data_IF_726741177101
#
_entry.id   IF_726741177101
#
_cell.length_a   1.000
_cell.length_b   1.000
_cell.length_c   1.000
_cell.angle_alpha   90.00
_cell.angle_beta   90.00
_cell.angle_gamma   90.00
#
_symmetry.space_group_name_H-M   'P 1'
#
loop_
_entity.id
_entity.type
_entity.pdbx_description
1 polymer ?
#
# COMPACT_ATOMS: atom_id res chain seq x y z
N UNK A 1 1.57 -5.01 -4.92
CA UNK A 1 0.99 -5.65 -5.55
C UNK A 1 -0.07 -5.08 -5.79
N UNK A 2 -1.05 -3.89 -5.11
CA UNK A 2 -2.03 -3.05 -5.17
C UNK A 2 -2.04 -2.61 -6.09
N UNK A 3 -0.76 -1.76 -6.81
CA UNK A 3 -0.79 -0.66 -8.00
C UNK A 3 -0.23 -1.37 -8.77
N UNK A 4 0.04 -2.33 -9.27
CA UNK A 4 0.57 -2.92 -10.62
C UNK A 4 0.40 -4.34 -10.90
N UNK A 5 0.20 -5.04 -12.20
CA UNK A 5 0.48 -6.65 -12.13
C UNK A 5 -0.05 -6.79 -13.23
N UNK A 6 0.77 -7.87 -13.88
CA UNK A 6 1.05 -8.79 -15.37
C UNK A 6 -0.18 -9.75 -15.20
N UNK A 7 -1.17 -9.98 -15.66
CA UNK A 7 -2.32 -11.22 -15.65
C UNK A 7 -2.21 -11.68 -17.04
N UNK A 8 -3.38 -13.09 -17.34
CA UNK A 8 -3.62 -13.24 -18.38
C UNK A 8 -4.03 -12.24 -19.57
N UNK A 9 -4.27 -11.53 -19.05
CA UNK A 9 -4.96 -10.65 -20.43
C UNK A 9 -3.89 -8.89 -19.99
N UNK A 10 -3.03 -9.13 -19.82
CA UNK A 10 -2.11 -8.05 -19.88
C UNK A 10 -1.95 -7.26 -18.66
N UNK A 11 -1.13 -5.87 -18.76
CA UNK A 11 -0.95 -5.51 -17.16
C UNK A 11 -2.41 -4.42 -17.05
N UNK A 12 -2.72 -4.56 -15.41
CA UNK A 12 -3.84 -3.78 -15.02
C UNK A 12 -3.23 -3.53 -13.20
N UNK A 13 -4.50 -2.56 -12.96
CA UNK A 13 -4.13 -2.23 -11.66
C UNK A 13 -4.36 -0.74 -11.19
N UNK A 14 -4.87 -0.47 -10.24
CA UNK A 14 -5.38 1.00 -10.02
C UNK A 14 -4.25 1.85 -10.91
N UNK A 15 -3.29 1.88 -10.43
CA UNK A 15 -1.87 3.23 -10.94
C UNK A 15 -1.84 2.64 -12.65
N UNK A 16 -1.75 1.70 -12.86
CA UNK A 16 -1.83 1.52 -14.21
C UNK A 16 -2.78 2.21 -14.79
N UNK A 17 -4.09 1.60 -14.65
CA UNK A 17 -5.32 2.23 -15.28
C UNK A 17 -5.38 3.80 -15.24
N UNK A 18 -4.94 4.26 -14.33
CA UNK A 18 -4.47 5.89 -13.87
C UNK A 18 -3.98 6.52 -14.93
N UNK A 19 -2.35 5.99 -14.91
CA UNK A 19 -1.51 6.70 -15.60
C UNK A 19 -1.95 6.33 -17.56
N UNK A 20 -2.45 5.37 -18.32
CA UNK A 20 -2.46 4.54 -19.48
C UNK A 20 -3.83 6.10 -19.35
N UNK A 21 -4.79 5.94 -18.83
CA UNK A 21 -5.60 7.03 -18.95
C UNK A 21 -4.91 8.35 -19.28
N UNK A 22 -3.68 9.00 -18.02
CA UNK A 22 -3.13 10.39 -17.98
C UNK A 22 -2.28 10.10 -19.85
N UNK A 23 -1.63 9.02 -19.95
CA UNK A 23 -1.14 8.85 -21.19
C UNK A 23 -1.84 9.06 -22.49
N UNK A 24 -3.02 8.36 -22.61
CA UNK A 24 -3.88 8.49 -23.60
C UNK A 24 -4.20 9.85 -23.83
N UNK A 25 -4.57 10.69 -22.24
CA UNK A 25 -5.29 12.20 -22.51
C UNK A 25 -3.65 13.23 -23.53
N UNK A 26 -2.31 12.94 -23.12
CA UNK A 26 -1.52 13.69 -23.72
C UNK A 26 -1.05 13.02 -25.10
N UNK A 27 -1.52 11.85 -25.90
CA UNK A 27 -1.43 11.24 -26.64
C UNK A 27 -0.31 11.01 -26.75
N UNK A 28 0.51 9.66 -26.04
CA UNK A 28 1.57 9.51 -25.81
C UNK A 28 1.66 7.74 -25.21
N UNK A 29 2.57 7.51 -25.86
CA UNK A 29 2.52 5.42 -25.48
C UNK A 29 3.08 5.90 -23.98
N UNK A 30 2.51 5.05 -23.27
CA UNK A 30 2.85 4.31 -22.15
C UNK A 30 3.68 3.31 -21.67
N UNK A 31 5.05 3.57 -20.91
CA UNK A 31 6.21 2.64 -20.57
C UNK A 31 6.08 2.40 -19.12
N UNK A 32 5.33 0.92 -19.05
CA UNK A 32 5.47 0.79 -17.34
C UNK A 32 7.01 -0.20 -16.75
N UNK A 33 7.26 0.65 -16.48
CA UNK A 33 8.67 0.00 -15.53
C UNK A 33 8.52 -0.44 -13.95
N UNK A 34 7.61 -1.67 -13.64
CA UNK A 34 7.94 -2.45 -12.17
C UNK A 34 8.60 -2.79 -11.95
N UNK A 35 8.90 -2.23 -10.14
CA UNK A 35 10.23 -2.47 -9.17
C UNK A 35 9.70 -3.21 -8.38
N UNK A 36 10.20 -4.14 -7.30
CA UNK A 36 10.49 -4.98 -6.59
C UNK A 36 9.94 -4.49 -5.30
N UNK A 37 10.82 -3.49 -4.94
CA UNK A 37 10.49 -2.14 -3.70
C UNK A 37 10.46 -0.87 -4.02
N UNK A 38 9.72 0.03 -3.34
CA UNK A 38 9.84 0.94 -2.77
C UNK A 38 11.07 2.08 -3.34
N UNK A 39 12.08 1.44 -2.49
CA UNK A 39 13.76 1.74 -2.79
C UNK A 39 14.51 1.72 -3.86
N UNK A 40 13.70 0.83 -4.77
CA UNK A 40 13.94 1.62 -6.50
C UNK A 40 13.36 2.22 -6.91
N UNK A 41 12.36 2.94 -6.45
CA UNK A 41 11.86 4.10 -7.57
C UNK A 41 12.77 5.28 -7.33
N UNK A 42 12.85 5.63 -6.38
CA UNK A 42 13.93 7.01 -6.15
C UNK A 42 14.86 6.97 -7.08
N UNK A 43 16.30 6.59 -6.99
CA UNK A 43 16.79 5.80 -8.05
C UNK A 43 16.78 5.90 -9.38
N UNK A 44 15.47 5.48 -9.80
CA UNK A 44 15.08 5.32 -11.24
C UNK A 44 14.47 6.62 -11.51
N UNK A 45 13.79 7.59 -10.40
CA UNK A 45 13.52 9.09 -10.44
C UNK A 45 14.77 10.04 -11.19
N UNK A 46 15.84 9.28 -10.31
CA UNK A 46 17.15 10.60 -10.05
C UNK A 46 18.14 10.18 -11.22
N UNK A 47 17.83 9.28 -11.64
CA UNK A 47 19.27 9.05 -12.91
C UNK A 47 18.30 9.06 -14.35
N UNK A 48 17.28 9.55 -13.87
CA UNK A 48 16.26 10.23 -15.51
C UNK A 48 15.82 9.06 -16.43
N UNK A 49 15.59 7.57 -15.55
CA UNK A 49 14.96 6.47 -16.86
C UNK A 49 13.22 6.15 -15.94
N UNK A 50 13.09 7.02 -15.28
CA UNK A 50 11.39 7.46 -15.24
C UNK A 50 11.63 8.74 -15.44
N UNK A 51 9.98 9.52 -15.92
CA UNK A 51 9.80 10.69 -16.17
C UNK A 51 8.69 10.41 -14.70
N UNK A 52 7.96 9.72 -13.94
CA UNK A 52 7.34 9.89 -12.53
C UNK A 52 6.84 8.50 -11.82
N UNK A 53 6.67 8.31 -11.16
CA UNK A 53 6.57 7.17 -10.24
C UNK A 53 5.25 6.82 -9.90
N UNK A 54 4.25 6.23 -10.05
CA UNK A 54 2.80 6.02 -10.12
C UNK A 54 2.70 4.67 -9.15
N UNK A 55 3.12 4.78 -7.80
CA UNK A 55 2.90 3.94 -6.67
C UNK A 55 2.26 3.55 -5.35
N UNK A 56 1.67 4.53 -5.24
CA UNK A 56 0.88 4.81 -4.34
C UNK A 56 1.94 5.45 -3.15
N UNK A 57 2.54 6.76 -3.77
CA UNK A 57 3.57 6.99 -2.87
C UNK A 57 3.33 8.18 -1.74
N UNK A 58 3.07 8.43 -0.06
CA UNK A 58 3.06 9.00 0.75
C UNK A 58 3.96 10.01 0.26
N UNK A 59 3.20 11.00 0.66
CA UNK A 59 3.99 12.50 0.61
C UNK A 59 4.90 12.76 2.07
N UNK A 60 5.29 12.34 2.01
CA UNK A 60 6.17 12.69 3.69
C UNK A 60 7.51 13.81 3.21
N UNK A 61 7.88 14.59 4.15
CA UNK A 61 8.52 15.76 4.44
C UNK A 61 9.89 15.27 3.70
N UNK A 62 10.44 14.06 4.14
CA UNK A 62 11.93 13.72 4.02
C UNK A 62 11.93 13.32 2.29
N UNK A 63 10.88 12.83 1.64
CA UNK A 63 10.86 12.36 0.08
C UNK A 63 10.55 13.94 -0.46
N UNK A 64 10.03 14.96 0.48
CA UNK A 64 9.79 15.99 -0.79
C UNK A 64 11.35 17.04 -0.93
N UNK A 65 12.19 16.81 0.38
CA UNK A 65 13.47 17.33 -0.14
C UNK A 65 14.24 16.91 -1.71
N UNK A 66 13.91 15.42 -2.30
CA UNK A 66 14.63 15.29 -3.64
C UNK A 66 13.38 14.76 -4.32
N UNK A 67 12.44 15.08 -4.69
CA UNK A 67 11.10 14.51 -5.38
C UNK A 67 9.79 15.95 -5.32
N UNK A 68 9.49 15.93 -6.19
CA UNK A 68 7.89 16.70 -6.34
C UNK A 68 7.50 16.15 -6.45
N UNK A 69 5.92 16.48 -5.81
CA UNK A 69 4.52 15.51 -5.63
C UNK A 69 3.80 16.06 -6.47
N UNK A 70 2.74 15.56 -7.30
CA UNK A 70 1.28 16.03 -7.89
C UNK A 70 0.32 16.29 -6.78
N UNK A 71 -1.26 16.66 -7.34
CA UNK A 71 -1.88 16.31 -6.73
C UNK A 71 -2.47 15.21 -5.91
N UNK A 72 -2.65 15.04 -4.89
CA UNK A 72 -3.31 13.76 -3.92
C UNK A 72 -4.17 13.54 -4.52
N UNK A 73 -4.26 12.20 -5.11
CA UNK A 73 -5.75 11.37 -5.61
C UNK A 73 -6.07 10.46 -5.05
N UNK A 74 -5.24 10.49 -3.49
CA UNK A 74 -5.90 9.05 -2.93
C UNK A 74 -5.56 9.66 -1.12
N UNK A 75 -6.55 9.29 -0.35
CA UNK A 75 -6.03 9.85 1.14
C UNK A 75 -6.29 8.10 1.63
N UNK A 76 -5.24 7.56 2.63
CA UNK A 76 -5.09 6.06 3.26
C UNK A 76 -5.10 6.39 5.39
N UNK A 77 -5.24 5.36 5.78
CA UNK A 77 -5.17 5.42 7.12
C UNK A 77 -3.87 4.28 6.98
N UNK A 78 -2.96 4.98 7.93
CA UNK A 78 -1.97 3.90 8.76
C UNK A 78 -2.38 3.16 10.16
N UNK A 79 -2.00 2.09 9.89
CA UNK A 79 -2.58 1.60 11.31
C UNK A 79 -1.59 0.33 11.60
N UNK A 80 -0.95 0.39 12.96
CA UNK A 80 -0.38 -0.50 13.67
C UNK A 80 -1.30 -1.83 13.74
N UNK A 81 -0.94 -3.02 13.26
CA UNK A 81 -1.69 -4.41 13.34
C UNK A 81 -0.87 -5.13 14.26
N UNK A 82 -1.50 -6.07 14.57
CA UNK A 82 -1.29 -7.06 15.83
C UNK A 82 -2.54 -8.36 15.22
N UNK A 83 -1.76 -9.16 16.17
CA UNK A 83 -2.69 -10.61 16.45
C UNK A 83 -4.13 -10.51 17.41
N UNK A 84 -5.15 -11.02 17.30
CA UNK A 84 -5.96 -11.07 18.41
C UNK A 84 -5.83 -12.21 19.42
N UNK A 85 -6.27 -11.93 20.65
CA UNK A 85 -4.95 -13.04 21.48
C UNK A 85 -4.03 -12.56 22.25
N UNK A 86 -3.38 -11.38 21.63
CA UNK A 86 -2.08 -11.12 22.30
C UNK A 86 -2.00 -9.99 22.93
N UNK A 87 -3.11 -9.18 23.17
CA UNK A 87 -3.31 -8.13 24.15
C UNK A 87 -3.79 -6.73 22.81
N UNK A 88 -4.44 -6.64 22.90
CA UNK A 88 -4.86 -5.03 22.31
C UNK A 88 -3.83 -3.97 22.47
N UNK A 89 -2.66 -3.13 21.82
CA UNK A 89 -2.12 -2.22 22.36
C UNK A 89 -3.40 -0.81 22.00
N UNK A 90 -3.30 0.04 23.00
CA UNK A 90 -4.37 1.44 23.04
C UNK A 90 -3.71 2.35 23.22
N UNK A 91 -2.68 2.65 23.09
CA UNK A 91 -1.52 3.67 22.63
C UNK A 91 -0.54 3.72 22.44
N UNK A 92 0.41 4.55 22.46
CA UNK A 92 1.88 4.22 21.93
C UNK A 92 2.48 3.50 22.80
N UNK A 93 2.44 4.09 23.86
CA UNK A 93 2.82 3.30 25.79
C UNK A 93 2.82 1.74 25.55
N UNK A 94 1.71 1.00 25.09
CA UNK A 94 1.58 -0.06 24.83
C UNK A 94 2.38 -1.27 23.53
N UNK A 95 2.74 -0.12 22.30
CA UNK A 95 3.57 -1.11 21.76
C UNK A 95 5.17 -0.46 22.02
N UNK A 96 5.65 0.01 22.96
CA UNK A 96 7.23 0.35 23.38
C UNK A 96 8.00 -1.02 23.66
N UNK A 97 7.70 -1.83 24.29
CA UNK A 97 8.07 -3.49 24.43
C UNK A 97 7.85 -4.33 23.90
N UNK A 98 7.29 -4.05 22.56
CA UNK A 98 6.72 -4.99 21.65
C UNK A 98 7.95 -4.72 20.50
N UNK A 99 7.76 -6.25 19.62
CA UNK A 99 9.07 -6.06 18.49
C UNK A 99 8.13 -5.62 17.65
N UNK A 100 8.30 -4.31 16.33
CA UNK A 100 7.62 -3.66 15.14
C UNK A 100 9.05 -3.96 13.60
N UNK A 101 8.32 -4.59 12.88
CA UNK A 101 9.04 -4.94 11.85
C UNK A 101 8.13 -3.83 10.24
N UNK A 102 8.80 -3.54 9.79
CA UNK A 102 8.42 -2.53 9.02
C UNK A 102 8.84 -2.82 7.36
N UNK A 103 8.46 -3.03 6.40
CA UNK A 103 9.57 -2.64 4.93
C UNK A 103 10.15 -1.66 5.06
N UNK A 104 11.31 -2.03 4.72
CA UNK A 104 12.57 -0.88 4.46
C UNK A 104 12.34 0.46 4.06
N UNK A 105 12.54 1.41 4.47
CA UNK A 105 12.70 2.69 2.99
C UNK A 105 11.13 3.01 3.02
N UNK A 106 10.04 2.34 3.87
CA UNK A 106 8.33 2.77 3.25
C UNK A 106 8.55 3.73 4.08
N UNK A 107 6.72 4.53 3.79
CA UNK A 107 6.63 5.72 4.85
C UNK A 107 6.23 5.90 5.86
N UNK A 108 6.29 4.28 6.51
CA UNK A 108 5.76 3.93 7.63
C UNK A 108 7.40 4.04 8.55
N UNK A 109 8.51 3.92 8.17
CA UNK A 109 10.09 3.99 8.87
C UNK A 109 9.37 5.46 9.12
N UNK A 110 9.72 6.66 8.18
CA UNK A 110 9.62 8.08 8.45
C UNK A 110 8.69 7.77 9.80
N UNK A 111 7.45 7.17 9.47
CA UNK A 111 6.41 7.81 10.76
C UNK A 111 6.95 7.15 12.11
N UNK A 112 6.91 6.14 12.20
CA UNK A 112 7.52 5.88 13.15
C UNK A 112 9.52 6.46 13.93
N UNK A 113 10.01 6.74 12.90
CA UNK A 113 10.90 7.56 13.55
C UNK A 113 10.42 9.10 13.76
N UNK A 114 9.76 10.10 13.09
CA UNK A 114 8.74 10.84 13.72
C UNK A 114 8.76 10.33 15.12
N UNK A 115 8.21 9.12 15.59
CA UNK A 115 7.39 9.12 16.62
C UNK A 115 7.95 9.00 17.83
N UNK A 116 9.70 8.27 17.57
CA UNK A 116 10.82 8.27 18.17
C UNK A 116 11.20 9.56 18.88
N UNK A 117 11.10 10.76 18.36
CA UNK A 117 11.76 11.92 19.03
C UNK A 117 10.64 11.95 20.11
N UNK A 118 9.12 11.41 20.76
CA UNK A 118 8.75 11.26 21.75
C UNK A 118 8.75 10.52 22.46
N UNK A 119 9.18 9.06 21.92
CA UNK A 119 9.07 7.87 22.26
C UNK A 119 10.39 7.60 22.19
N UNK A 120 11.73 7.40 22.34
CA UNK A 120 12.97 7.19 22.13
C UNK A 120 12.92 5.77 22.36
N UNK A 121 12.47 4.54 23.27
CA UNK A 121 11.74 3.30 23.69
C UNK A 121 11.84 2.61 22.52
N UNK A 122 11.14 3.38 21.44
CA UNK A 122 10.69 2.47 20.57
C UNK A 122 11.14 1.42 19.65
N UNK A 123 11.15 0.43 19.75
CA UNK A 123 11.76 -0.37 18.90
C UNK A 123 11.35 -0.77 17.55
N UNK A 124 12.20 -0.80 16.59
CA UNK A 124 11.81 -0.82 14.81
C UNK A 124 12.69 -0.88 14.36
N UNK A 125 12.32 -2.66 13.72
CA UNK A 125 13.23 -3.11 12.55
C UNK A 125 13.05 -2.87 11.07
N UNK A 126 13.54 -2.48 10.10
CA UNK A 126 13.49 -2.60 9.18
C UNK A 126 13.68 -3.73 8.30
N UNK A 127 12.83 -4.23 7.48
CA UNK A 127 12.67 -5.26 6.45
C UNK A 127 13.30 -5.16 5.36
N UNK A 128 14.12 -5.38 4.79
CA UNK A 128 14.40 -4.89 2.92
C UNK A 128 14.25 -6.32 2.20
N UNK A 129 14.22 -7.40 2.48
CA UNK A 129 13.86 -8.76 2.04
C UNK A 129 12.42 -9.29 1.70
N UNK A 130 11.42 -8.67 2.37
CA UNK A 130 10.23 -9.45 2.38
C UNK A 130 8.71 -7.83 2.57
N UNK A 131 8.57 -8.09 1.92
CA UNK A 131 6.59 -7.21 1.87
C UNK A 131 6.01 -7.30 2.59
N UNK A 132 4.82 -6.35 2.62
CA UNK A 132 3.65 -6.02 3.64
C UNK A 132 3.20 -7.78 3.79
N UNK A 133 2.68 -8.24 2.68
CA UNK A 133 2.31 -9.52 2.76
C UNK A 133 3.29 -10.94 4.02
N UNK A 134 4.29 -11.07 3.80
CA UNK A 134 5.00 -11.49 4.62
C UNK A 134 4.73 -11.01 5.87
N UNK A 135 5.36 -9.98 6.34
CA UNK A 135 5.27 -9.26 7.49
C UNK A 135 3.76 -9.76 8.25
N UNK A 136 2.99 -9.68 7.95
CA UNK A 136 1.46 -10.04 8.62
C UNK A 136 1.42 -11.41 8.30
N UNK A 137 2.35 -12.11 7.56
CA UNK A 137 2.30 -13.46 7.94
C UNK A 137 3.34 -13.95 9.37
N UNK A 138 4.16 -13.04 9.12
CA UNK A 138 4.84 -12.90 10.73
C UNK A 138 4.22 -12.63 11.86
N UNK A 139 3.39 -11.35 11.90
CA UNK A 139 2.87 -11.30 13.22
C UNK A 139 1.64 -12.41 13.24
N UNK A 140 1.06 -13.16 12.01
CA UNK A 140 0.22 -14.27 12.57
C UNK A 140 0.37 -15.49 12.26
N UNK A 141 1.40 -16.02 12.75
CA UNK A 141 2.69 -16.71 13.70
C UNK A 141 3.34 -16.91 14.81
N UNK A 142 2.73 -15.44 14.95
CA UNK A 142 3.93 -15.00 16.55
C UNK A 142 5.24 -14.57 16.52
N UNK A 143 5.80 -14.84 14.90
CA UNK A 143 7.28 -14.30 14.55
C UNK A 143 7.37 -12.80 15.18
N UNK A 144 6.98 -11.77 15.20
CA UNK A 144 6.68 -10.80 15.52
C UNK A 144 5.39 -10.26 16.27
N UNK A 145 5.34 -9.56 16.94
CA UNK A 145 4.22 -8.66 17.35
C UNK A 145 3.74 -7.78 16.92
N UNK A 146 3.96 -6.53 15.88
CA UNK A 146 3.74 -6.03 15.16
C UNK A 146 4.14 -5.49 14.09
N UNK A 147 3.11 -5.42 13.09
CA UNK A 147 3.75 -4.52 12.03
C UNK A 147 2.62 -3.28 11.36
N UNK A 148 2.97 -2.51 10.56
CA UNK A 148 2.85 -1.42 9.87
C UNK A 148 2.01 -1.32 8.51
N UNK A 149 0.61 -1.10 8.13
CA UNK A 149 -0.10 -1.21 7.23
C UNK A 149 -1.25 0.33 6.62
N UNK A 150 -1.49 0.17 5.28
CA UNK A 150 -1.77 1.10 5.14
C UNK A 150 -3.37 0.24 5.07
N UNK A 151 -4.43 0.96 5.12
CA UNK A 151 -5.78 0.35 5.16
C UNK A 151 -6.17 0.18 4.25
N UNK A 152 -6.18 0.18 3.04
CA UNK A 152 -6.23 -0.62 1.75
C UNK A 152 -5.93 -1.69 1.40
N UNK A 153 -4.26 -1.24 2.01
CA UNK A 153 -3.53 -3.05 1.07
C UNK A 153 -3.86 -3.83 3.00
N UNK A 154 -3.95 -3.28 4.09
CA UNK A 154 -4.65 -4.21 5.37
C UNK A 154 -6.10 -5.03 5.10
N UNK A 155 -7.16 -3.79 4.15
CA UNK A 155 -7.82 -4.56 3.65
C UNK A 155 -8.42 -5.76 3.19
N UNK A 156 -7.66 -5.62 2.31
CA UNK A 156 -7.06 -6.75 1.25
C UNK A 156 -6.61 -8.17 2.19
N UNK A 157 -5.24 -7.77 2.74
CA UNK A 157 -4.48 -8.82 2.94
C UNK A 157 -5.23 -9.70 3.97
N UNK A 158 -5.68 -8.90 5.44
CA UNK A 158 -6.92 -9.73 6.49
C UNK A 158 -7.31 -10.37 6.03
N UNK A 159 -8.02 -10.60 4.82
CA UNK A 159 -8.94 -11.48 4.11
C UNK A 159 -7.91 -13.27 4.22
N UNK A 160 -6.59 -13.11 4.38
CA UNK A 160 -5.67 -14.29 4.76
C UNK A 160 -5.67 -14.73 5.89
N UNK A 161 -5.43 -13.45 6.62
CA UNK A 161 -4.96 -13.66 8.10
C UNK A 161 -6.26 -13.14 9.09
N UNK A 162 -7.52 -13.59 9.06
CA UNK A 162 -8.34 -13.50 9.98
C UNK A 162 -8.25 -13.21 11.63
N UNK A 163 -6.78 -13.85 12.02
CA UNK A 163 -7.03 -13.07 13.73
C UNK A 163 -6.27 -12.13 13.55
N UNK A 164 -6.06 -10.94 12.87
CA UNK A 164 -5.23 -10.42 12.43
C UNK A 164 -6.16 -8.60 12.44
N UNK A 165 -5.27 -7.83 13.51
CA UNK A 165 -6.70 -6.75 13.90
C UNK A 165 -5.85 -5.06 14.04
N UNK A 166 -6.62 -4.47 13.74
CA UNK A 166 -6.14 -2.77 14.16
C UNK A 166 -6.04 -2.21 15.36
N UNK A 167 -5.16 -2.56 15.76
CA UNK A 167 -4.87 -1.79 17.03
C UNK A 167 -4.81 -0.99 17.14
N UNK A 168 -3.84 0.59 16.60
CA UNK A 168 -3.71 1.82 16.30
C UNK A 168 -3.72 2.57 15.41
N UNK A 169 -4.39 3.92 15.18
CA UNK A 169 -4.22 4.41 14.27
C UNK A 169 -3.36 5.21 14.38
N UNK A 170 -2.18 5.35 13.48
CA UNK A 170 -0.63 5.73 13.81
C UNK A 170 -0.76 7.30 13.06
N UNK A 171 -1.65 7.35 11.90
CA UNK A 171 -2.01 8.50 10.83
C UNK A 171 -3.16 8.38 9.98
N UNK A 172 -3.98 9.62 9.98
CA UNK A 172 -5.48 8.97 9.53
C UNK A 172 -4.98 10.46 8.17
N UNK A 173 -5.82 9.60 7.08
CA UNK A 173 -5.61 10.28 6.14
C UNK A 173 -4.27 10.93 5.34
N UNK A 174 -3.35 9.73 5.43
CA UNK A 174 -2.07 10.20 4.75
C UNK A 174 -2.12 10.39 3.38
N UNK A 175 -1.53 11.26 2.92
CA UNK A 175 -1.76 11.52 1.07
C UNK A 175 -0.79 10.91 0.41
N UNK A 176 -1.59 9.91 -0.98
CA UNK A 176 -0.83 9.44 -2.06
C UNK A 176 -0.72 10.44 -2.97
N UNK A 177 0.19 10.41 -3.64
CA UNK A 177 0.32 11.20 -4.88
C UNK A 177 1.52 10.45 -5.69
N UNK A 178 1.56 11.02 -7.19
CA UNK A 178 2.73 10.72 -8.26
C UNK A 178 3.60 11.69 -7.78
N UNK A 179 4.67 10.98 -7.88
CA UNK A 179 5.77 12.24 -7.63
C UNK A 179 6.62 11.77 -8.93
N UNK A 180 7.94 12.55 -8.86
CA UNK A 180 8.44 13.69 -9.76
C UNK A 180 9.60 13.60 -9.72
N UNK A 181 10.91 13.59 -10.51
CA UNK A 181 12.09 14.02 -10.16
C UNK A 181 12.14 15.93 -9.81
N UNK A 182 13.03 16.31 -8.80
CA UNK A 182 12.83 17.74 -8.79
C UNK A 182 13.04 18.65 -10.20
N UNK A 183 14.00 18.22 -11.18
CA UNK A 183 14.20 19.22 -12.60
C UNK A 183 12.69 18.61 -13.16
N UNK A 184 11.48 18.01 -12.89
CA UNK A 184 10.77 17.61 -13.93
C UNK A 184 10.27 19.44 -14.34
N UNK A 185 10.03 18.65 -15.88
CA UNK A 185 9.04 19.83 -16.83
C UNK A 185 7.95 20.14 -15.70
N UNK A 186 7.84 21.75 -15.97
CA UNK A 186 6.95 22.25 -15.12
C UNK A 186 5.50 21.80 -15.74
N UNK A 187 5.65 21.73 -16.92
CA UNK A 187 4.12 21.11 -17.78
C UNK A 187 4.05 20.23 -17.34
N UNK A 188 5.10 19.22 -17.02
CA UNK A 188 4.48 17.73 -17.06
C UNK A 188 3.59 17.48 -15.66
N UNK A 189 4.05 17.96 -14.47
CA UNK A 189 3.63 18.02 -13.37
C UNK A 189 2.27 18.77 -13.14
N UNK A 190 1.97 19.70 -14.08
CA UNK A 190 1.21 20.48 -14.19
C UNK A 190 -0.30 20.39 -14.89
N UNK A 191 0.16 19.34 -15.58
CA UNK A 191 -0.89 18.16 -17.14
C UNK A 191 -1.20 17.53 -16.04
N UNK A 192 -0.14 17.01 -15.29
CA UNK A 192 -0.91 15.72 -13.93
C UNK A 192 -1.72 16.14 -13.02
N UNK A 193 -1.66 17.38 -12.37
CA UNK A 193 -1.95 17.90 -11.72
C UNK A 193 -3.80 18.14 -12.30
N UNK A 194 -3.89 18.44 -13.28
CA UNK A 194 -4.95 18.61 -14.31
C UNK A 194 -5.63 17.48 -14.31
N UNK A 195 -5.04 17.05 -15.21
CA UNK A 195 -5.65 15.29 -15.16
C UNK A 195 -6.49 15.13 -13.75
N UNK A 196 -5.67 14.48 -12.77
CA UNK A 196 -6.35 14.05 -11.30
C UNK A 196 -6.95 14.80 -10.81
N UNK A 197 -7.23 15.77 -10.51
CA UNK A 197 -8.09 16.76 -10.17
C UNK A 197 -9.50 16.73 -11.50
N UNK A 198 -9.26 16.32 -12.63
CA UNK A 198 -10.51 15.94 -13.68
C UNK A 198 -11.04 14.58 -13.20
N UNK A 199 -9.46 14.10 -13.40
CA UNK A 199 -10.24 12.40 -12.96
C UNK A 199 -10.98 12.38 -12.09
N UNK A 200 -10.52 12.80 -10.42
CA UNK A 200 -11.86 12.75 -9.58
C UNK A 200 -13.26 13.22 -9.77
N UNK A 201 -13.25 14.68 -10.43
CA UNK A 201 -14.44 15.53 -10.40
C UNK A 201 -15.33 14.69 -11.91
N UNK A 202 -14.81 13.81 -12.24
CA UNK A 202 -15.21 12.70 -13.42
C UNK A 202 -15.71 11.94 -12.77
N UNK A 203 -15.30 11.07 -11.45
CA UNK A 203 -15.37 10.07 -10.96
C UNK A 203 -14.86 9.10 -11.25
N UNK A 204 -13.73 9.09 -12.00
CA UNK A 204 -12.78 8.32 -12.78
C UNK A 204 -12.20 7.42 -11.40
N UNK A 205 -11.57 8.65 -10.62
CA UNK A 205 -10.58 8.20 -9.36
C UNK A 205 -11.52 6.56 -8.38
N UNK A 206 -13.23 7.12 -8.22
CA UNK A 206 -14.06 6.50 -7.89
C UNK A 206 -14.22 5.03 -8.65
N UNK A 207 -14.26 5.24 -9.58
CA UNK A 207 -14.36 3.61 -10.91
C UNK A 207 -13.34 3.08 -10.55
N UNK A 208 -12.34 3.79 -10.34
CA UNK A 208 -11.07 3.10 -10.39
C UNK A 208 -10.58 1.95 -8.92
N UNK A 209 -11.08 2.79 -8.45
CA UNK A 209 -11.59 2.82 -6.69
C UNK A 209 -12.30 1.07 -6.48
N UNK A 210 -13.54 1.65 -7.03
CA UNK A 210 -14.65 0.65 -6.59
C UNK A 210 -14.39 -1.00 -8.20
N UNK A 211 -13.48 -0.69 -8.89
CA UNK A 211 -12.66 -2.00 -9.36
C UNK A 211 -11.90 -2.63 -8.95
N UNK A 212 -11.28 -2.42 -8.58
CA UNK A 212 -9.80 -2.84 -7.37
C UNK A 212 -10.57 -3.37 -5.88
N UNK A 213 -10.52 -2.28 -5.63
CA UNK A 213 -11.26 -2.57 -4.17
C UNK A 213 -13.00 -2.32 -3.60
N UNK A 214 -13.59 -2.56 -4.56
CA UNK A 214 -14.76 -2.65 -4.06
C UNK A 214 -15.28 -4.12 -3.75
N UNK A 215 -15.10 -4.70 -4.04
CA UNK A 215 -14.69 -6.24 -3.79
C UNK A 215 -14.83 -6.49 -2.46
N UNK A 216 -13.54 -6.18 -1.50
CA UNK A 216 -13.26 -5.60 -0.44
C UNK A 216 -14.49 -5.71 1.02
N UNK A 217 -15.28 -5.08 0.13
CA UNK A 217 -16.75 -3.78 1.11
C UNK A 217 -17.75 -5.29 1.19
N UNK A 218 -17.88 -6.03 0.40
CA UNK A 218 -18.52 -7.12 0.39
C UNK A 218 -18.58 -8.08 0.71
N UNK A 219 -17.45 -8.74 0.97
CA UNK A 219 -16.80 -9.98 1.76
C UNK A 219 -17.80 -9.87 2.98
N UNK A 220 -18.88 -10.65 3.17
CA UNK A 220 -19.38 -11.38 4.59
C UNK A 220 -18.68 -12.37 4.89
N UNK A 221 -18.46 -11.95 6.45
CA UNK A 221 -18.18 -12.92 7.22
C UNK A 221 -19.01 -14.43 7.15
N UNK A 222 -19.78 -14.53 6.96
CA UNK A 222 -20.62 -15.92 6.64
C UNK A 222 -20.24 -16.54 5.82
N UNK A 223 -19.97 -15.66 4.40
CA UNK A 223 -19.60 -16.52 2.91
C UNK A 223 -18.22 -17.03 3.66
N UNK A 224 -17.32 -15.92 3.98
CA UNK A 224 -16.29 -17.21 4.26
C UNK A 224 -16.17 -18.06 5.00
N UNK A 225 -16.89 -18.46 6.48
CA UNK A 225 -16.83 -19.31 7.14
C UNK A 225 -17.50 -20.30 6.44
N UNK A 226 -18.40 -20.44 5.32
CA UNK A 226 -19.25 -21.46 4.22
C UNK A 226 -17.78 -21.74 3.21
N UNK A 227 -16.99 -21.13 2.75
CA UNK A 227 -15.96 -21.15 2.22
C UNK A 227 -14.74 -21.96 2.49
N UNK A 228 -14.67 -21.55 3.37
CA UNK A 228 -13.41 -22.21 5.08
C UNK A 228 -13.90 -23.71 4.99
N UNK A 229 -15.18 -23.66 5.40
CA UNK A 229 -15.64 -25.60 5.60
C UNK A 229 -15.73 -25.77 4.47
N UNK A 230 -16.19 -25.54 3.15
CA UNK A 230 -16.21 -26.33 2.21
C UNK A 230 -15.07 -26.74 1.44
N UNK A 231 -13.80 -25.78 1.61
CA UNK A 231 -12.39 -26.29 1.21
C UNK A 231 -11.66 -27.15 2.07
N UNK A 232 -11.69 -27.01 3.05
CA UNK A 232 -12.05 -27.81 4.06
C UNK A 232 -12.62 -29.47 4.56
N UNK A 233 -13.54 -29.30 4.41
CA UNK A 233 -14.37 -30.54 4.18
C UNK A 233 -14.81 -31.69 2.77
N UNK A 234 -14.71 -30.69 1.55
CA UNK A 234 -15.24 -30.87 0.11
C UNK A 234 -13.59 -31.00 -0.56
N UNK A 235 -12.70 -30.42 -0.53
CA UNK A 235 -11.57 -30.61 -1.47
C UNK A 235 -10.72 -31.44 -1.16
N UNK A 236 -10.50 -32.46 0.10
CA UNK A 236 -9.68 -33.19 0.39
C UNK A 236 -10.80 -34.15 -0.60
N UNK A 237 -11.56 -34.72 -0.55
CA UNK A 237 -12.83 -36.06 -1.54
C UNK A 237 -12.24 -35.62 -3.01
N UNK A 238 -12.06 -34.95 -3.34
CA UNK A 238 -11.79 -34.57 -4.82
C UNK A 238 -10.37 -34.16 -5.31
N UNK A 239 -9.31 -34.18 -4.06
CA UNK A 239 -7.68 -34.07 -4.11
C UNK A 239 -7.25 -35.41 -5.27
N UNK A 240 -7.70 -36.36 -5.81
CA UNK A 240 -7.51 -37.21 -6.43
C UNK A 240 -7.59 -37.27 -8.26
N UNK A 241 -8.46 -36.15 -8.14
CA UNK A 241 -9.19 -35.96 -9.01
C UNK A 241 -7.86 -34.84 -10.17
N UNK A 242 -7.44 -34.40 -9.45
CA UNK A 242 -6.28 -33.40 -10.03
C UNK A 242 -5.01 -33.76 -9.32
#
# INVERSE_FOLDING_TARGET
>A
PTSYTIGPNGPSGPEYDLVQAFADELGVALVMEPVDSVSEILPKLLSGDAHMAAAGLSVTNDRRRFLSFGHPYKSVDVHIIYKLGTGKPRSVDDILDRSIEVVARSSHVDLLASLRETYPTLSLTENADIGLADLLAKVANDEIDLTVADSPDFNIQRHFYPDLRVALDLEIGDRLAWAFPKDVADSLLARADEFLINADRSGLLARVQDRYFGHTRKFDYVGKRNFIRHYENRLPRYRAMF
#
